data_IF_688620388604
#
_entry.id   IF_688620388604
#
_cell.length_a   1.000
_cell.length_b   1.000
_cell.length_c   1.000
_cell.angle_alpha   90.00
_cell.angle_beta   90.00
_cell.angle_gamma   90.00
#
_symmetry.space_group_name_H-M   'P 1'
#
loop_
_entity.id
_entity.type
_entity.pdbx_description
1 polymer ?
#
# COMPACT_ATOMS: atom_id res chain seq x y z
N UNK A 1 -16.51 -20.69 12.28
CA UNK A 1 -15.99 -19.00 12.31
C UNK A 1 -15.65 -18.77 13.79
N UNK A 2 -16.94 -18.89 14.68
CA UNK A 2 -16.65 -17.78 15.99
C UNK A 2 -15.61 -19.03 16.92
N UNK A 3 -15.15 -19.94 16.83
CA UNK A 3 -14.53 -21.13 17.65
C UNK A 3 -13.11 -20.95 16.72
N UNK A 4 -12.71 -20.24 15.77
CA UNK A 4 -11.56 -20.59 14.84
C UNK A 4 -10.88 -19.29 14.86
N UNK A 5 -11.18 -17.83 15.00
CA UNK A 5 -10.80 -16.49 14.55
C UNK A 5 -11.27 -15.29 15.50
N UNK A 6 -10.68 -14.93 16.61
CA UNK A 6 -11.53 -13.67 17.58
C UNK A 6 -12.03 -12.75 16.41
N UNK A 7 -11.26 -12.02 15.26
CA UNK A 7 -11.34 -11.21 14.72
C UNK A 7 -12.64 -11.11 13.91
N UNK A 8 -12.85 -12.49 13.46
CA UNK A 8 -14.13 -12.61 12.82
C UNK A 8 -15.18 -12.66 13.48
N UNK A 9 -14.65 -13.62 14.96
CA UNK A 9 -16.17 -14.03 15.34
C UNK A 9 -16.26 -12.01 15.99
N UNK A 10 -15.50 -11.26 16.74
CA UNK A 10 -15.81 -9.90 16.72
C UNK A 10 -16.60 -8.82 15.64
N UNK A 11 -15.90 -8.74 14.51
CA UNK A 11 -17.02 -8.39 13.28
C UNK A 11 -18.51 -9.07 13.37
N UNK A 12 -18.63 -10.37 13.57
CA UNK A 12 -20.18 -10.83 13.04
C UNK A 12 -20.96 -10.25 14.35
N UNK A 13 -20.30 -10.51 15.35
CA UNK A 13 -20.81 -9.70 16.68
C UNK A 13 -21.32 -8.28 16.98
N UNK A 14 -20.36 -7.24 16.17
CA UNK A 14 -20.49 -6.12 15.85
C UNK A 14 -21.73 -6.14 14.27
N UNK A 15 -21.96 -7.08 13.30
CA UNK A 15 -22.47 -6.58 11.96
C UNK A 15 -22.88 -7.83 11.71
N UNK A 16 -24.74 -7.92 12.52
CA UNK A 16 -25.44 -9.55 12.46
C UNK A 16 -25.50 -9.27 11.11
N UNK A 17 -26.31 -8.16 10.65
CA UNK A 17 -26.48 -8.33 8.87
C UNK A 17 -25.71 -8.82 8.23
N UNK A 18 -24.48 -9.21 8.07
CA UNK A 18 -23.31 -10.10 7.42
C UNK A 18 -24.25 -11.51 7.18
N UNK A 19 -24.65 -11.66 8.66
CA UNK A 19 -24.92 -13.36 8.51
C UNK A 19 -25.99 -13.42 7.50
N UNK A 20 -26.80 -12.64 7.33
CA UNK A 20 -28.09 -12.83 6.56
C UNK A 20 -27.38 -12.79 4.73
N UNK A 21 -26.11 -12.43 4.64
CA UNK A 21 -25.05 -12.34 3.64
C UNK A 21 -24.72 -13.77 3.24
N UNK A 22 -23.64 -14.05 4.38
CA UNK A 22 -23.15 -15.68 4.28
C UNK A 22 -24.54 -16.54 4.11
N UNK A 23 -25.93 -16.94 4.50
CA UNK A 23 -26.73 -17.64 4.74
C UNK A 23 -27.16 -17.14 3.05
N UNK A 24 -27.61 -16.30 2.73
CA UNK A 24 -28.17 -15.80 0.82
C UNK A 24 -26.99 -16.40 -0.44
N UNK A 25 -26.29 -17.10 -0.42
CA UNK A 25 -25.65 -17.55 -1.70
C UNK A 25 -24.55 -16.53 -2.23
N UNK A 26 -24.83 -15.05 -2.42
CA UNK A 26 -24.17 -14.19 -2.84
C UNK A 26 -22.71 -13.88 -2.85
N UNK A 27 -22.37 -14.38 -1.07
CA UNK A 27 -20.96 -14.24 -0.13
C UNK A 27 -20.24 -15.68 -0.55
N UNK A 28 -20.87 -16.10 -1.07
CA UNK A 28 -19.91 -17.77 -1.48
C UNK A 28 -19.77 -17.35 -3.61
N UNK A 29 -20.36 -16.41 -4.02
CA UNK A 29 -19.85 -16.51 -5.38
C UNK A 29 -18.43 -16.15 -5.83
N UNK A 30 -17.71 -16.07 -7.17
CA UNK A 30 -16.25 -16.10 -7.52
C UNK A 30 -15.86 -14.53 -6.80
N UNK A 31 -14.48 -14.34 -6.53
CA UNK A 31 -14.13 -13.52 -6.58
C UNK A 31 -14.13 -12.45 -8.36
N UNK A 32 -14.51 -11.03 -7.71
CA UNK A 32 -15.19 -10.19 -8.98
C UNK A 32 -13.41 -9.48 -9.60
N UNK A 33 -12.35 -9.65 -8.62
CA UNK A 33 -10.84 -9.47 -9.20
C UNK A 33 -11.50 -7.35 -9.05
N UNK A 34 -10.21 -7.00 -9.14
CA UNK A 34 -9.39 -5.29 -8.56
C UNK A 34 -10.39 -4.51 -8.92
N UNK A 35 -10.80 -4.76 -11.26
CA UNK A 35 -11.53 -3.43 -11.61
C UNK A 35 -12.76 -3.81 -11.31
N UNK A 36 -14.19 -4.97 -10.64
CA UNK A 36 -15.21 -4.64 -10.46
C UNK A 36 -15.38 -4.40 -8.83
N UNK A 37 -14.26 -4.62 -7.76
CA UNK A 37 -14.18 -4.20 -6.52
C UNK A 37 -13.93 -2.60 -6.54
N UNK A 38 -12.77 -1.95 -7.34
CA UNK A 38 -12.98 -0.27 -7.32
C UNK A 38 -14.85 0.25 -8.33
N UNK A 39 -15.28 -0.49 -8.99
CA UNK A 39 -16.40 -0.19 -9.52
C UNK A 39 -17.65 -0.47 -8.31
N UNK A 40 -17.52 -1.11 -7.88
CA UNK A 40 -18.65 -1.52 -6.52
C UNK A 40 -18.47 -0.55 -5.68
N UNK A 41 -17.06 -0.25 -5.18
CA UNK A 41 -16.89 0.93 -4.17
C UNK A 41 -17.10 2.43 -4.53
N UNK A 42 -17.04 2.61 -5.80
CA UNK A 42 -16.93 3.71 -6.17
C UNK A 42 -18.67 4.00 -6.37
N UNK A 43 -19.51 3.04 -6.73
CA UNK A 43 -20.97 3.12 -6.79
C UNK A 43 -21.46 2.92 -5.74
N UNK A 44 -20.96 2.57 -4.61
CA UNK A 44 -21.37 2.44 -3.23
C UNK A 44 -20.93 3.72 -2.82
N UNK A 45 -19.82 4.73 -2.48
CA UNK A 45 -19.41 5.51 -2.71
C UNK A 45 -20.35 7.06 -3.14
N UNK A 46 -20.67 6.70 -4.69
CA UNK A 46 -22.03 7.87 -5.14
C UNK A 46 -23.36 7.94 -4.87
N UNK A 47 -23.49 6.77 -3.44
CA UNK A 47 -24.96 6.46 -2.87
C UNK A 47 -25.16 7.64 -1.69
N UNK A 48 -23.73 8.10 -1.34
CA UNK A 48 -23.85 8.97 -0.19
C UNK A 48 -23.57 10.44 -0.08
N UNK A 49 -24.20 11.32 0.04
CA UNK A 49 -24.57 12.75 -0.18
C UNK A 49 -23.38 13.34 0.32
N UNK A 50 -22.82 13.19 1.73
CA UNK A 50 -21.92 13.98 2.26
C UNK A 50 -20.28 12.98 2.40
N UNK A 51 -19.08 13.85 2.73
CA UNK A 51 -18.00 12.99 2.52
C UNK A 51 -17.46 12.29 3.90
N UNK A 52 -18.59 12.49 4.61
CA UNK A 52 -18.29 11.44 6.35
C UNK A 52 -18.63 10.00 5.65
N UNK A 53 -20.38 10.57 5.23
CA UNK A 53 -21.37 9.25 4.77
C UNK A 53 -20.15 8.35 3.86
N UNK A 54 -19.80 8.97 2.51
CA UNK A 54 -18.84 8.40 2.02
C UNK A 54 -17.53 7.60 2.76
N UNK A 55 -16.78 8.13 3.56
CA UNK A 55 -15.66 7.57 3.95
C UNK A 55 -16.16 5.99 4.95
N UNK A 56 -17.60 6.17 5.97
CA UNK A 56 -18.04 5.51 6.06
C UNK A 56 -18.80 4.33 5.69
N UNK A 57 -19.48 4.78 4.73
CA UNK A 57 -19.54 3.44 3.59
C UNK A 57 -18.38 2.72 3.25
N UNK A 58 -17.14 3.44 2.81
CA UNK A 58 -16.03 3.13 2.00
C UNK A 58 -15.64 1.83 2.80
N UNK A 59 -15.87 2.39 4.30
CA UNK A 59 -15.08 1.25 5.39
C UNK A 59 -15.72 -0.04 5.49
N UNK A 60 -16.85 0.15 5.61
CA UNK A 60 -18.20 -0.79 5.94
C UNK A 60 -17.51 -1.65 5.00
N UNK A 61 -17.85 -1.12 3.04
CA UNK A 61 -17.98 -1.95 2.28
C UNK A 61 -16.20 -3.06 2.37
N UNK A 62 -15.05 -2.29 2.46
CA UNK A 62 -13.73 -2.53 2.53
C UNK A 62 -13.70 -4.49 3.85
N UNK A 63 -14.86 -3.71 4.77
CA UNK A 63 -14.71 -4.93 6.08
C UNK A 63 -15.30 -5.68 5.51
N UNK A 64 -16.73 -6.04 5.05
CA UNK A 64 -17.60 -7.14 4.39
C UNK A 64 -16.07 -7.68 3.74
N UNK A 65 -15.64 -7.00 2.32
CA UNK A 65 -15.06 -7.94 1.64
C UNK A 65 -13.49 -8.76 2.40
N UNK A 66 -13.46 -7.72 3.13
CA UNK A 66 -11.80 -8.46 3.96
C UNK A 66 -12.21 -9.38 5.07
N UNK A 67 -13.46 -9.76 5.56
CA UNK A 67 -13.95 -10.47 6.40
C UNK A 67 -14.77 -11.70 5.67
N UNK A 68 -15.18 -11.48 4.13
CA UNK A 68 -15.33 -12.75 3.11
C UNK A 68 -14.42 -13.46 2.70
N UNK A 69 -12.91 -13.01 2.78
CA UNK A 69 -11.80 -13.45 2.19
C UNK A 69 -11.35 -13.82 3.25
N UNK A 70 -11.28 -13.97 4.66
CA UNK A 70 -11.21 -14.61 6.29
C UNK A 70 -11.76 -15.57 6.22
N UNK A 71 -13.07 -15.98 5.85
CA UNK A 71 -14.12 -17.01 5.91
C UNK A 71 -13.86 -17.79 4.98
N UNK A 72 -13.57 -17.35 3.66
CA UNK A 72 -13.53 -18.23 2.24
C UNK A 72 -12.00 -19.32 3.10
N UNK A 73 -10.97 -18.55 3.51
CA UNK A 73 -9.91 -18.92 3.87
C UNK A 73 -9.72 -20.41 4.71
N UNK A 74 -10.50 -19.77 5.74
CA UNK A 74 -11.05 -20.56 6.96
C UNK A 74 -12.42 -21.89 7.02
N UNK A 75 -12.76 -21.53 5.78
CA UNK A 75 -13.65 -22.61 5.01
C UNK A 75 -12.83 -23.23 4.02
N UNK A 76 -11.53 -23.10 3.75
CA UNK A 76 -10.85 -24.39 2.88
C UNK A 76 -11.43 -23.82 1.09
N UNK A 77 -12.30 -22.64 0.99
CA UNK A 77 -12.93 -22.42 -0.50
C UNK A 77 -11.96 -21.73 -1.41
N UNK A 78 -10.67 -20.87 -0.99
CA UNK A 78 -9.72 -20.35 -0.85
C UNK A 78 -8.48 -21.44 -0.43
N UNK A 79 -7.45 -21.22 -1.36
CA UNK A 79 -6.16 -21.12 -0.40
C UNK A 79 -5.37 -19.69 -0.28
N UNK A 80 -4.24 -20.47 0.47
CA UNK A 80 -3.53 -18.81 1.34
C UNK A 80 -3.23 -17.93 0.15
N UNK A 81 -2.82 -18.66 -0.88
CA UNK A 81 -1.86 -17.74 -1.64
C UNK A 81 -3.27 -17.20 -2.84
N UNK A 82 -4.35 -17.41 -2.66
CA UNK A 82 -5.49 -16.78 -3.81
C UNK A 82 -6.30 -15.53 -2.26
N UNK A 83 -6.07 -16.18 -1.17
CA UNK A 83 -6.61 -14.61 0.11
C UNK A 83 -5.41 -13.53 -0.17
N UNK A 84 -4.08 -13.91 -0.48
CA UNK A 84 -3.08 -13.00 0.14
C UNK A 84 -3.42 -12.22 -1.39
N UNK A 85 -3.53 -12.90 -2.57
CA UNK A 85 -3.93 -11.58 -3.88
C UNK A 85 -5.04 -11.41 -3.91
N UNK A 86 -6.56 -11.85 -3.34
CA UNK A 86 -7.30 -10.92 -2.76
C UNK A 86 -7.58 -9.92 -1.94
N UNK A 87 -6.66 -10.31 -0.74
CA UNK A 87 -6.58 -8.75 0.14
C UNK A 87 -6.07 -7.74 -0.65
N UNK A 88 -4.86 -8.04 -1.63
CA UNK A 88 -3.76 -7.04 -2.49
C UNK A 88 -4.65 -6.44 -3.13
N UNK A 89 -6.04 -6.85 -3.82
CA UNK A 89 -6.81 -6.26 -4.62
C UNK A 89 -8.10 -5.58 -4.01
N UNK A 90 -8.21 -5.68 -3.01
CA UNK A 90 -9.15 -5.20 -2.05
C UNK A 90 -8.31 -3.91 -1.54
N UNK A 91 -7.38 -3.91 -0.94
CA UNK A 91 -6.41 -2.73 -0.84
C UNK A 91 -6.25 -1.71 -2.07
N UNK A 92 -5.95 -2.04 -3.35
CA UNK A 92 -5.74 -1.59 -4.55
C UNK A 92 -6.88 -0.83 -4.65
N UNK A 93 -7.89 -1.38 -4.74
CA UNK A 93 -9.26 -1.20 -5.33
C UNK A 93 -10.05 0.51 -4.38
N UNK A 94 -9.65 -0.24 -2.68
CA UNK A 94 -10.11 1.11 -1.67
C UNK A 94 -9.16 2.20 -2.21
N UNK A 95 -7.70 1.93 -1.99
CA UNK A 95 -6.89 3.19 -2.37
C UNK A 95 -7.07 3.87 -3.55
N UNK A 96 -7.39 2.97 -4.59
CA UNK A 96 -7.37 4.18 -6.22
C UNK A 96 -9.16 5.08 -5.69
N UNK A 97 -10.37 4.00 -5.24
CA UNK A 97 -11.43 5.17 -4.94
C UNK A 97 -11.20 5.96 -3.80
N UNK A 98 -10.62 6.03 -2.64
CA UNK A 98 -10.27 6.58 -2.04
C UNK A 98 -9.19 8.20 -2.22
N UNK A 99 -8.42 7.68 -2.87
CA UNK A 99 -7.51 8.98 -3.99
C UNK A 99 -8.50 9.68 -4.25
N UNK A 100 -9.45 9.32 -5.43
CA UNK A 100 -10.25 9.70 -6.24
C UNK A 100 -11.17 10.45 -5.27
N UNK A 101 -11.85 10.16 -4.49
CA UNK A 101 -12.92 10.59 -3.16
C UNK A 101 -11.95 12.16 -2.55
N UNK A 102 -10.90 11.75 -1.77
CA UNK A 102 -9.84 12.26 -1.17
C UNK A 102 -9.58 13.77 -1.97
N UNK A 103 -8.83 13.70 -3.51
CA UNK A 103 -8.54 14.51 -4.42
C UNK A 103 -10.06 15.57 -4.64
N UNK A 104 -11.66 14.97 -4.92
CA UNK A 104 -12.24 15.75 -5.03
C UNK A 104 -12.70 16.25 -4.07
N UNK A 105 -12.41 15.86 -3.18
CA UNK A 105 -13.23 16.87 -1.79
C UNK A 105 -12.34 17.88 -1.51
N UNK A 106 -10.91 17.55 -1.59
CA UNK A 106 -9.63 18.60 -1.22
C UNK A 106 -9.48 19.95 -2.11
N UNK A 107 -9.75 19.52 -3.67
CA UNK A 107 -9.99 20.48 -4.54
C UNK A 107 -10.97 21.28 -3.94
N UNK A 108 -12.16 21.12 -3.74
CA UNK A 108 -13.27 21.82 -3.25
C UNK A 108 -13.09 23.30 -2.43
N UNK A 109 -12.00 23.25 -2.12
CA UNK A 109 -11.29 24.33 -0.81
C UNK A 109 -10.11 24.89 -1.36
N UNK A 110 -9.26 23.39 -1.95
CA UNK A 110 -7.70 24.21 -1.92
C UNK A 110 -7.81 24.90 -3.34
N UNK A 111 -8.38 24.10 -4.74
CA UNK A 111 -8.46 23.83 -5.70
C UNK A 111 -7.83 22.71 -6.13
N UNK A 112 -7.86 22.70 -8.10
CA UNK A 112 -6.99 21.18 -8.28
C UNK A 112 -5.52 21.82 -7.97
N UNK A 113 -5.05 20.00 -7.77
CA UNK A 113 -3.71 19.55 -7.74
C UNK A 113 -2.85 20.68 -8.37
N UNK A 114 -1.64 21.02 -7.68
CA UNK A 114 -0.62 22.49 -8.16
C UNK A 114 -0.28 21.79 -9.48
N UNK A 115 0.41 21.89 -10.51
CA UNK A 115 0.99 21.37 -11.20
C UNK A 115 1.10 20.40 -11.73
N UNK A 116 2.17 19.63 -11.96
CA UNK A 116 1.06 17.75 -12.76
C UNK A 116 0.73 17.01 -11.78
N UNK A 117 0.49 17.64 -10.54
CA UNK A 117 -0.55 16.61 -9.33
C UNK A 117 1.11 15.46 -8.38
N UNK A 118 -0.19 14.65 -8.47
CA UNK A 118 1.17 13.19 -7.69
C UNK A 118 0.50 12.02 -8.03
N UNK A 119 1.50 11.06 -7.38
CA UNK A 119 1.42 10.10 -7.41
C UNK A 119 1.44 9.47 -6.02
N UNK A 120 0.41 8.02 -5.98
CA UNK A 120 0.39 7.22 -4.65
C UNK A 120 1.06 5.59 -5.11
N UNK A 121 2.44 5.87 -4.19
CA UNK A 121 3.11 4.06 -4.55
C UNK A 121 2.80 2.95 -3.42
N UNK A 122 2.16 1.93 -3.70
CA UNK A 122 2.35 0.94 -2.69
C UNK A 122 3.38 0.17 -2.95
N UNK A 123 4.36 0.02 -1.64
CA UNK A 123 6.18 -1.00 -1.35
C UNK A 123 5.41 -1.88 -0.60
N UNK A 124 6.35 -2.62 -0.17
CA UNK A 124 6.32 -4.00 0.67
C UNK A 124 5.35 -5.34 -0.14
N UNK A 125 4.89 -5.82 0.75
CA UNK A 125 3.45 -6.30 0.38
C UNK A 125 2.37 -6.07 -0.27
N UNK A 126 2.21 -4.54 -0.02
CA UNK A 126 1.40 -4.32 -1.15
C UNK A 126 1.76 -3.36 -2.58
N UNK A 127 3.25 -3.69 -2.24
CA UNK A 127 3.59 -3.27 -3.69
C UNK A 127 3.70 -4.83 -4.27
N UNK A 128 3.95 -5.88 -3.79
CA UNK A 128 3.59 -7.09 -4.69
C UNK A 128 2.06 -7.42 -4.66
N UNK A 129 1.28 -6.96 -4.33
CA UNK A 129 0.05 -7.27 -4.15
C UNK A 129 -0.57 -8.62 -3.52
N UNK A 130 0.22 -8.54 -2.84
CA UNK A 130 0.33 -10.13 -1.76
C UNK A 130 0.27 -9.29 -0.25
N UNK A 131 -1.09 -9.24 0.56
CA UNK A 131 -1.49 -9.40 1.71
C UNK A 131 -2.24 -10.17 2.46
N UNK A 132 -1.77 -10.09 4.07
CA UNK A 132 -2.22 -11.03 4.80
C UNK A 132 -3.26 -9.57 5.51
N UNK A 133 -4.61 -10.30 6.24
CA UNK A 133 -5.60 -9.56 7.15
C UNK A 133 -4.90 -8.50 7.90
N UNK A 134 -3.88 -8.88 8.26
CA UNK A 134 -3.25 -7.64 9.48
C UNK A 134 -2.02 -7.14 8.72
N UNK A 135 -1.66 -6.90 7.63
CA UNK A 135 -0.84 -6.39 6.47
C UNK A 135 -1.05 -4.79 6.53
N UNK A 136 -0.20 -4.03 7.13
CA UNK A 136 0.15 -2.60 6.93
C UNK A 136 0.30 -2.10 4.99
N UNK A 137 -0.42 -0.97 4.99
CA UNK A 137 -0.12 -0.66 3.67
C UNK A 137 1.20 0.24 3.53
N UNK A 138 2.03 -0.22 3.20
CA UNK A 138 3.47 0.70 2.95
C UNK A 138 3.21 1.55 1.75
N UNK A 139 3.36 3.37 1.92
CA UNK A 139 2.72 3.97 0.82
C UNK A 139 4.03 5.11 1.48
N UNK A 140 4.15 5.54 -0.32
CA UNK A 140 4.68 7.48 -0.70
C UNK A 140 3.77 7.67 -1.26
N UNK A 141 4.25 8.80 -1.38
CA UNK A 141 3.26 10.01 -2.15
C UNK A 141 4.75 10.85 -2.87
N UNK A 142 4.53 10.76 -3.77
CA UNK A 142 5.86 12.04 -4.52
C UNK A 142 4.30 13.00 -5.59
N UNK A 143 5.03 14.09 -5.47
CA UNK A 143 4.25 14.99 -5.70
C UNK A 143 5.33 16.07 -7.35
N UNK A 144 4.57 16.56 -8.24
CA UNK A 144 5.42 17.31 -8.88
C UNK A 144 4.85 18.73 -9.05
N UNK A 145 5.07 19.81 -8.46
CA UNK A 145 4.24 20.97 -8.62
C UNK A 145 4.54 22.01 -9.99
N UNK A 146 5.81 21.21 -10.88
CA UNK A 146 6.23 21.70 -12.19
C UNK A 146 6.06 23.47 -11.74
N UNK A 147 6.86 23.79 -11.00
CA UNK A 147 7.01 25.34 -10.56
C UNK A 147 5.88 25.98 -10.03
N UNK A 148 4.44 25.47 -10.36
CA UNK A 148 3.38 26.09 -9.76
C UNK A 148 3.32 26.36 -7.85
N UNK A 149 3.59 27.51 -7.83
CA UNK A 149 3.55 27.80 -5.60
C UNK A 149 2.78 27.78 -5.11
N UNK A 150 1.76 28.12 -5.59
CA UNK A 150 0.57 27.99 -4.69
C UNK A 150 -0.77 27.03 -5.34
N UNK A 151 -1.58 26.68 -4.68
CA UNK A 151 -2.90 26.14 -5.19
C UNK A 151 -3.99 27.71 -5.65
N UNK A 152 -5.14 27.68 -6.45
CA UNK A 152 -6.11 28.21 -7.24
C UNK A 152 -7.00 28.14 -6.65
N UNK A 153 -7.05 27.22 -5.85
CA UNK A 153 -8.82 27.53 -4.98
C UNK A 153 -9.21 28.73 -3.86
N UNK A 154 -10.39 28.61 -3.64
CA UNK A 154 -10.90 29.76 -2.94
C UNK A 154 -9.62 30.08 -1.30
N UNK A 155 -8.99 29.05 -0.90
CA UNK A 155 -7.89 29.52 0.10
C UNK A 155 -6.67 28.92 -0.42
N UNK A 156 -6.25 29.61 -1.03
CA UNK A 156 -4.83 29.24 -2.22
C UNK A 156 -3.86 29.08 -0.42
N UNK A 157 -2.44 27.95 -0.64
CA UNK A 157 -1.91 27.21 0.27
C UNK A 157 -0.76 26.91 -0.93
N UNK A 158 0.72 27.03 -0.28
CA UNK A 158 1.31 27.19 -1.28
C UNK A 158 1.49 25.16 -1.24
N UNK A 159 2.15 25.15 -2.30
CA UNK A 159 2.48 23.65 -3.32
C UNK A 159 2.93 22.52 -2.40
N UNK A 160 3.68 22.59 -1.90
CA UNK A 160 4.23 21.77 -0.33
C UNK A 160 3.54 21.96 0.35
N UNK A 161 2.76 22.61 1.19
CA UNK A 161 1.87 22.66 2.22
C UNK A 161 0.23 22.42 1.32
N UNK A 162 0.01 22.23 -0.18
CA UNK A 162 -1.14 21.25 0.21
C UNK A 162 -0.86 19.99 -0.01
N UNK A 163 0.17 19.14 -1.01
CA UNK A 163 0.83 18.08 -0.66
C UNK A 163 0.84 17.27 0.25
N UNK A 164 1.44 17.78 1.97
CA UNK A 164 1.67 17.54 2.96
C UNK A 164 0.00 17.56 3.59
N UNK A 165 -0.81 18.50 3.43
CA UNK A 165 -2.60 17.92 3.83
C UNK A 165 -3.00 17.18 2.68
N UNK A 166 -2.40 17.12 2.19
CA UNK A 166 -3.66 16.23 0.98
C UNK A 166 -2.69 14.62 1.54
N UNK A 167 -1.95 14.82 2.16
CA UNK A 167 -1.27 13.07 1.97
C UNK A 167 -1.97 12.68 3.94
N UNK A 168 -1.87 13.93 4.51
CA UNK A 168 -2.50 13.89 5.89
C UNK A 168 -4.31 13.35 5.51
N UNK A 169 -4.60 13.99 4.75
CA UNK A 169 -6.02 13.75 4.60
C UNK A 169 -6.37 11.95 4.27
N UNK A 170 -5.80 11.55 3.01
CA UNK A 170 -5.65 10.63 2.83
C UNK A 170 -5.54 9.16 3.37
N UNK A 171 -4.37 9.49 4.49
CA UNK A 171 -3.65 9.00 5.65
C UNK A 171 -4.89 8.63 6.71
N UNK A 172 -5.44 9.38 7.09
CA UNK A 172 -7.10 9.81 7.43
C UNK A 172 -8.24 9.13 7.10
N UNK A 173 -8.08 9.30 5.73
CA UNK A 173 -9.35 8.49 4.92
C UNK A 173 -9.08 7.01 5.58
N UNK A 174 -8.29 6.71 4.99
CA UNK A 174 -7.88 5.25 4.92
C UNK A 174 -7.63 4.47 6.43
N UNK A 175 -6.88 5.33 7.47
CA UNK A 175 -6.72 4.46 8.84
C UNK A 175 -7.81 5.78 10.20
N UNK A 176 -8.51 6.08 9.61
CA UNK A 176 -9.20 6.93 11.22
C UNK A 176 -10.13 5.77 11.50
N UNK A 177 -10.01 5.27 12.92
CA UNK A 177 -10.87 5.13 13.87
C UNK A 177 -12.06 5.41 13.88
N UNK A 178 -13.19 5.64 13.17
CA UNK A 178 -14.92 5.46 14.34
C UNK A 178 -15.23 4.84 14.47
N UNK A 179 -15.31 4.74 15.49
CA UNK A 179 -16.17 3.76 16.76
C UNK A 179 -15.60 2.39 16.37
N UNK A 180 -15.23 1.85 15.31
CA UNK A 180 -14.38 0.80 15.28
C UNK A 180 -13.12 0.49 14.40
N UNK A 181 -12.40 -0.73 14.51
CA UNK A 181 -10.74 -1.06 14.29
C UNK A 181 -11.03 -0.39 12.59
N UNK A 182 -9.92 0.16 12.15
CA UNK A 182 -9.84 0.85 11.40
C UNK A 182 -8.97 -0.45 10.31
N UNK A 183 -9.68 -0.40 8.87
CA UNK A 183 -9.73 -1.46 7.70
C UNK A 183 -8.18 -1.75 7.43
N UNK A 184 -7.13 -0.18 7.38
CA UNK A 184 -5.86 -0.67 7.18
C UNK A 184 -5.30 0.38 7.97
N UNK A 185 -4.34 -0.25 8.38
CA UNK A 185 -3.16 0.35 9.11
C UNK A 185 -2.37 1.14 8.09
N UNK A 186 -1.50 2.12 7.67
CA UNK A 186 -1.08 2.81 6.54
C UNK A 186 0.78 3.48 7.27
N UNK A 187 1.84 2.40 6.69
CA UNK A 187 2.92 2.67 6.92
C UNK A 187 3.51 3.83 5.98
N UNK A 188 3.95 5.01 6.43
CA UNK A 188 5.24 5.63 5.61
C UNK A 188 6.42 6.09 5.52
N UNK A 189 7.14 5.13 6.48
CA UNK A 189 8.27 5.53 6.81
C UNK A 189 9.18 4.98 6.04
N UNK A 190 9.19 4.19 4.45
CA UNK A 190 9.58 3.69 3.66
C UNK A 190 10.02 4.76 2.63
N UNK A 191 9.57 6.50 2.49
CA UNK A 191 9.53 7.82 2.39
C UNK A 191 11.21 8.36 2.46
N UNK A 192 11.68 8.90 1.82
CA UNK A 192 12.92 9.29 1.55
C UNK A 192 13.16 10.43 3.24
N UNK A 193 14.41 9.72 3.73
CA UNK A 193 14.71 10.19 5.13
C UNK A 193 14.25 9.71 6.25
N UNK A 194 12.65 8.81 5.73
CA UNK A 194 11.88 8.42 6.46
C UNK A 194 11.09 8.88 7.88
N UNK A 195 11.11 8.53 9.08
CA UNK A 195 9.85 9.41 9.81
C UNK A 195 10.20 11.17 9.86
N UNK A 196 11.47 11.33 9.81
CA UNK A 196 12.38 12.71 9.67
C UNK A 196 12.03 13.21 8.04
N UNK A 197 11.85 12.76 7.20
CA UNK A 197 11.17 13.43 6.06
C UNK A 197 10.25 13.78 5.96
N UNK A 198 9.69 14.76 5.26
CA UNK A 198 8.31 15.58 4.73
C UNK A 198 7.19 13.89 4.36
N UNK A 199 6.17 14.18 4.80
CA UNK A 199 4.88 12.96 4.40
C UNK A 199 4.64 12.91 2.79
N UNK A 200 4.60 14.29 2.14
CA UNK A 200 5.12 13.95 1.10
C UNK A 200 6.28 14.54 0.31
N UNK A 201 6.72 13.76 -0.81
CA UNK A 201 7.69 14.03 -1.39
C UNK A 201 8.25 14.88 -2.66
N UNK A 202 8.23 16.09 -2.80
CA UNK A 202 8.57 16.43 -4.66
C UNK A 202 9.16 15.33 -5.09
N UNK A 203 9.22 15.75 -6.65
CA UNK A 203 9.88 14.64 -7.57
C UNK A 203 11.19 14.74 -8.10
N UNK A 204 11.68 16.08 -7.62
CA UNK A 204 13.25 16.82 -7.36
C UNK A 204 13.87 16.10 -6.70
N UNK A 205 13.14 16.20 -5.46
CA UNK A 205 13.87 15.77 -4.15
C UNK A 205 13.84 14.17 -3.89
N UNK A 206 12.79 13.72 -4.53
CA UNK A 206 13.06 12.65 -4.76
C UNK A 206 14.08 11.50 -5.28
N UNK A 207 14.22 12.12 -6.55
CA UNK A 207 14.74 11.69 -7.43
C UNK A 207 16.56 11.93 -7.20
N UNK A 208 16.56 13.22 -6.16
CA UNK A 208 17.74 13.38 -5.91
C UNK A 208 18.28 12.63 -5.11
N UNK A 209 17.19 12.44 -4.12
CA UNK A 209 17.44 11.27 -2.74
C UNK A 209 18.02 9.76 -3.23
N UNK A 210 17.40 9.27 -3.58
CA UNK A 210 17.72 8.45 -4.46
C UNK A 210 19.03 8.39 -5.21
N UNK A 211 19.00 9.15 -5.91
CA UNK A 211 20.68 9.03 -6.51
C UNK A 211 21.82 8.88 -5.45
N UNK A 212 22.02 10.29 -4.73
CA UNK A 212 23.00 10.37 -3.77
C UNK A 212 22.80 10.06 -2.47
N UNK A 213 21.37 9.92 -1.82
CA UNK A 213 21.28 9.57 -0.10
C UNK A 213 21.24 8.03 0.28
N UNK A 214 20.18 7.85 -0.86
CA UNK A 214 19.44 6.45 -0.47
C UNK A 214 20.26 5.48 -0.25
N UNK A 215 20.56 4.48 0.99
CA UNK A 215 20.39 3.01 0.98
C UNK A 215 20.66 2.04 -0.32
N UNK A 216 21.47 1.33 0.14
CA UNK A 216 20.73 -0.17 -0.99
C UNK A 216 19.63 -1.06 -0.81
N UNK A 217 19.03 -0.65 1.02
CA UNK A 217 17.73 -1.41 0.59
C UNK A 217 16.51 -0.52 0.87
N UNK A 218 16.73 0.27 0.15
CA UNK A 218 14.95 1.69 -0.07
C UNK A 218 15.47 1.58 -1.50
N UNK A 219 16.38 0.82 -2.25
CA UNK A 219 16.64 0.46 -3.73
C UNK A 219 15.68 -0.51 -3.97
N UNK A 220 16.21 -1.74 -3.09
CA UNK A 220 15.65 -2.88 -2.87
C UNK A 220 13.86 -2.56 -2.43
N UNK A 221 13.55 -1.48 -1.52
CA UNK A 221 12.33 -1.99 -1.76
C UNK A 221 11.64 -1.08 -2.92
N UNK A 222 11.64 -0.19 -3.74
CA UNK A 222 11.36 0.27 -5.16
C UNK A 222 11.23 -0.80 -5.94
N UNK A 223 12.20 -1.48 -6.14
CA UNK A 223 12.13 -3.09 -6.86
C UNK A 223 10.87 -3.59 -7.26
N UNK A 224 9.63 -4.20 -6.03
CA UNK A 224 8.78 -4.14 -5.87
C UNK A 224 7.31 -3.21 -6.02
N UNK A 225 7.96 -1.77 -6.77
CA UNK A 225 6.68 -0.78 -6.09
C UNK A 225 5.79 -1.02 -7.48
N UNK A 226 4.56 -0.61 -6.51
CA UNK A 226 3.36 -0.56 -7.73
C UNK A 226 2.33 0.92 -7.77
N UNK A 227 2.65 1.54 -8.63
CA UNK A 227 1.98 3.07 -8.45
C UNK A 227 0.20 2.65 -8.26
N UNK A 228 -0.22 3.40 -7.89
CA UNK A 228 -2.11 2.68 -7.47
C UNK A 228 -2.31 3.84 -7.87
N UNK A 229 -2.59 5.26 -7.69
CA UNK A 229 -2.84 6.35 -8.73
C UNK A 229 -2.48 7.83 -8.95
N UNK A 230 -2.78 8.38 -9.58
CA UNK A 230 -2.25 9.84 -9.86
C UNK A 230 -2.19 9.61 -11.53
N UNK A 231 -1.54 11.45 -11.55
CA UNK A 231 -1.88 11.21 -13.46
C UNK A 231 -0.79 10.66 -14.15
N UNK A 232 -1.29 10.20 -15.02
CA UNK A 232 -0.58 9.12 -16.09
C UNK A 232 1.18 9.44 -16.49
N UNK A 233 1.44 11.02 -17.02
CA UNK A 233 2.82 11.60 -17.03
C UNK A 233 3.58 11.16 -15.99
N UNK A 234 3.00 11.61 -14.60
CA UNK A 234 3.99 11.51 -13.89
C UNK A 234 4.37 10.25 -13.23
N UNK A 235 2.76 9.17 -13.76
CA UNK A 235 3.05 7.98 -12.97
C UNK A 235 4.57 7.19 -14.33
N UNK A 236 4.19 7.09 -15.23
CA UNK A 236 5.26 7.22 -16.25
C UNK A 236 6.94 7.62 -15.94
N UNK A 237 7.00 8.53 -15.42
CA UNK A 237 8.52 9.09 -15.38
C UNK A 237 8.78 8.40 -14.19
N UNK A 238 7.73 8.31 -13.02
CA UNK A 238 8.11 7.37 -11.60
C UNK A 238 8.47 6.18 -11.83
N UNK A 239 7.72 5.57 -13.13
CA UNK A 239 8.13 4.21 -13.30
C UNK A 239 9.52 3.78 -13.96
N UNK A 240 9.65 4.53 -14.94
CA UNK A 240 10.79 5.00 -15.54
C UNK A 240 12.45 5.20 -14.64
N UNK A 241 11.94 5.86 -14.01
CA UNK A 241 12.80 6.03 -12.60
C UNK A 241 12.99 4.76 -12.14
N UNK A 242 12.42 4.67 -10.90
CA UNK A 242 12.31 3.25 -10.66
C UNK A 242 12.89 1.75 -11.40
N UNK A 243 12.39 2.14 -12.08
CA UNK A 243 13.60 0.78 -13.38
C UNK A 243 14.90 1.46 -13.35
N UNK A 244 15.38 2.56 -13.73
CA UNK A 244 16.82 3.31 -13.79
C UNK A 244 17.33 3.03 -13.07
N UNK A 245 17.12 2.92 -11.56
CA UNK A 245 17.84 2.60 -10.12
C UNK A 245 18.40 1.10 -9.70
N UNK A 246 17.22 0.21 -10.35
CA UNK A 246 18.35 -1.29 -10.39
C UNK A 246 19.25 -1.38 -11.33
N UNK A 247 19.90 -0.18 -11.98
CA UNK A 247 21.38 -0.65 -12.45
C UNK A 247 22.13 0.70 -12.23
N UNK A 248 21.66 1.46 -11.35
CA UNK A 248 22.14 2.57 -10.88
C UNK A 248 23.75 2.30 -10.05
N UNK A 249 23.43 1.09 -9.29
CA UNK A 249 24.64 0.09 -8.33
C UNK A 249 25.58 -0.36 -8.54
N UNK A 250 27.06 -0.59 -8.80
CA UNK A 250 27.66 -1.71 -8.93
C UNK A 250 27.38 -2.90 -8.11
N UNK A 251 27.48 -4.24 -8.56
CA UNK A 251 27.43 -5.14 -7.43
C UNK A 251 27.58 -5.58 -6.23
N UNK A 252 29.23 -5.47 -5.99
CA UNK A 252 29.66 -5.28 -4.97
C UNK A 252 28.80 -4.16 -4.23
N UNK A 253 28.64 -3.06 -4.39
CA UNK A 253 27.73 -2.13 -3.55
C UNK A 253 26.46 -2.68 -3.15
N UNK A 254 25.62 -3.19 -3.28
CA UNK A 254 24.55 -4.16 -3.60
C UNK A 254 24.83 -4.70 -2.65
N UNK A 255 26.17 -5.82 -2.47
CA UNK A 255 26.41 -7.20 -1.44
C UNK A 255 26.56 -6.56 -0.32
N UNK A 256 27.75 -5.36 -0.45
CA UNK A 256 28.13 -5.47 0.83
C UNK A 256 26.95 -4.43 2.14
N UNK A 257 26.08 -3.76 0.78
CA UNK A 257 25.27 -2.73 1.45
C UNK A 257 24.02 -4.21 2.24
N UNK A 258 23.74 -4.77 1.43
CA UNK A 258 23.02 -5.90 2.05
C UNK A 258 23.59 -6.53 2.86
N UNK A 259 24.58 -7.01 3.17
CA UNK A 259 25.44 -7.73 4.52
C UNK A 259 25.60 -6.51 5.77
N UNK A 260 25.26 -5.75 5.61
CA UNK A 260 25.04 -4.54 6.75
C UNK A 260 23.69 -4.09 7.16
N UNK A 261 23.06 -4.32 6.40
CA UNK A 261 21.30 -4.02 6.52
C UNK A 261 21.37 -5.68 7.41
N UNK A 262 21.26 -6.48 6.99
CA UNK A 262 21.05 -8.22 7.59
C UNK A 262 21.46 -8.12 9.21
N UNK A 263 23.00 -7.23 9.16
CA UNK A 263 23.74 -7.42 10.49
C UNK A 263 22.77 -6.09 11.61
N UNK A 264 22.44 -4.92 10.96
CA UNK A 264 21.70 -4.43 11.52
C UNK A 264 20.37 -4.71 11.96
N UNK A 265 19.48 -5.35 11.21
CA UNK A 265 18.56 -5.81 11.69
C UNK A 265 18.94 -7.06 12.48
N UNK A 266 19.28 -8.00 12.51
CA UNK A 266 19.78 -9.03 13.55
C UNK A 266 20.02 -8.59 15.05
N UNK A 267 21.17 -7.18 15.11
CA UNK A 267 21.06 -6.94 16.18
C UNK A 267 19.77 -5.85 16.96
N UNK A 268 18.96 -5.42 16.25
CA UNK A 268 17.83 -4.90 16.70
C UNK A 268 16.73 -5.23 17.04
N UNK A 269 17.16 -7.15 16.92
CA UNK A 269 15.97 -8.00 17.28
C UNK A 269 15.97 -8.05 18.86
N UNK A 270 15.04 -8.66 19.65
CA UNK A 270 15.00 -9.09 20.60
C UNK A 270 14.89 -10.40 20.41
N UNK A 271 15.87 -11.26 21.07
CA UNK A 271 16.48 -12.75 21.32
C UNK A 271 15.00 -13.76 21.79
N UNK A 272 14.03 -13.28 22.22
CA UNK A 272 13.31 -13.72 22.38
C UNK A 272 11.81 -14.73 21.88
N UNK A 273 11.71 -14.39 20.35
CA UNK A 273 10.66 -14.79 19.82
C UNK A 273 11.57 -15.92 18.56
N UNK A 274 10.99 -17.62 19.42
CA UNK A 274 11.89 -18.78 18.89
C UNK A 274 10.68 -19.07 18.01
N UNK A 275 9.28 -18.90 17.93
CA UNK A 275 8.50 -18.69 17.06
C UNK A 275 8.26 -17.85 16.23
N UNK A 276 8.87 -16.40 15.87
CA UNK A 276 8.92 -15.77 14.79
C UNK A 276 9.66 -16.59 13.31
N UNK A 277 8.57 -16.57 12.63
CA UNK A 277 8.72 -17.00 11.21
C UNK A 277 9.05 -16.28 10.37
N UNK A 278 9.26 -14.86 10.27
CA UNK A 278 9.62 -13.31 9.56
C UNK A 278 10.83 -13.28 9.82
N UNK A 279 11.08 -13.04 11.14
CA UNK A 279 12.42 -12.50 11.86
C UNK A 279 13.48 -13.51 12.25
N UNK A 280 14.70 -13.15 12.13
CA UNK A 280 15.84 -14.13 12.16
C UNK A 280 16.44 -14.91 11.22
N UNK A 281 17.80 -15.62 11.44
CA UNK A 281 19.05 -16.02 10.52
C UNK A 281 18.07 -17.03 9.76
N UNK A 282 17.96 -17.10 8.48
CA UNK A 282 17.80 -17.89 7.45
C UNK A 282 15.59 -18.25 7.31
N UNK A 283 15.16 -17.31 7.89
CA UNK A 283 13.83 -16.93 8.02
C UNK A 283 13.31 -15.83 6.84
N UNK A 284 12.09 -15.85 6.94
CA UNK A 284 11.38 -15.33 5.67
C UNK A 284 12.23 -14.21 5.47
N UNK A 285 11.98 -13.62 6.00
CA UNK A 285 13.11 -11.67 5.69
C UNK A 285 14.60 -11.68 5.14
N UNK A 286 14.88 -12.92 5.84
CA UNK A 286 16.40 -13.16 4.71
C UNK A 286 16.34 -13.45 3.43
N UNK A 287 14.88 -14.17 3.23
CA UNK A 287 14.55 -14.81 1.75
C UNK A 287 14.42 -13.92 0.85
N UNK A 288 13.50 -12.81 1.44
CA UNK A 288 12.86 -11.63 0.82
C UNK A 288 14.01 -11.03 0.25
N UNK A 289 15.05 -10.52 1.51
CA UNK A 289 16.22 -9.84 0.89
C UNK A 289 17.24 -10.35 -0.36
N UNK A 290 17.05 -11.18 -0.33
CA UNK A 290 17.96 -12.41 -0.99
C UNK A 290 17.37 -12.47 -2.58
N UNK A 291 15.72 -12.58 -2.09
CA UNK A 291 15.17 -12.70 -3.70
C UNK A 291 15.37 -11.09 -4.54
N UNK A 292 14.89 -10.40 -3.83
CA UNK A 292 15.17 -8.49 -4.31
C UNK A 292 16.81 -8.32 -4.38
N UNK A 293 17.56 -8.56 -3.77
CA UNK A 293 19.15 -8.73 -4.57
C UNK A 293 18.93 -8.74 -5.65
N UNK A 294 18.49 -10.57 -6.39
CA UNK A 294 18.71 -11.12 -6.99
C UNK A 294 17.72 -10.28 -8.20
N UNK A 295 16.44 -9.76 -8.16
CA UNK A 295 16.38 -9.15 -9.12
C UNK A 295 16.79 -7.76 -9.60
N UNK A 296 17.51 -7.30 -8.52
CA UNK A 296 18.83 -5.75 -9.25
C UNK A 296 19.92 -6.67 -9.53
N UNK A 297 20.48 -7.85 -9.18
CA UNK A 297 21.83 -7.94 -9.38
C UNK A 297 21.73 -8.81 -11.05
N UNK A 298 20.24 -9.39 -11.72
CA UNK A 298 19.99 -10.17 -12.78
C UNK A 298 19.37 -9.00 -13.93
N UNK A 299 19.02 -8.09 -13.18
CA UNK A 299 18.33 -7.19 -14.29
C UNK A 299 16.95 -7.55 -14.50
N UNK A 300 17.16 -9.42 -14.46
CA UNK A 300 15.50 -9.46 -14.86
C UNK A 300 14.31 -9.50 -13.77
N UNK A 301 13.16 -8.76 -14.61
CA UNK A 301 12.21 -8.64 -14.71
C UNK A 301 11.45 -9.90 -14.22
N UNK A 302 11.64 -11.05 -13.22
CA UNK A 302 10.98 -11.91 -12.99
C UNK A 302 8.90 -11.61 -13.28
N UNK A 303 8.91 -11.54 -14.53
CA UNK A 303 7.51 -11.39 -15.21
C UNK A 303 6.33 -11.95 -14.75
N UNK A 304 5.73 -11.98 -14.23
CA UNK A 304 4.60 -12.85 -13.78
C UNK A 304 4.93 -13.57 -12.45
N UNK A 305 3.30 -12.56 -11.23
CA UNK A 305 2.99 -13.52 -10.20
C UNK A 305 3.85 -14.09 -9.06
N UNK A 306 5.68 -14.06 -9.05
CA UNK A 306 6.17 -14.68 -8.31
C UNK A 306 7.55 -13.70 -7.94
N UNK A 307 7.18 -11.96 -7.80
CA UNK A 307 8.60 -11.46 -7.71
C UNK A 307 8.93 -11.84 -6.01
N UNK A 308 8.00 -12.79 -5.70
CA UNK A 308 8.57 -13.53 -3.80
C UNK A 308 9.24 -14.61 -4.29
N UNK A 309 9.45 -15.34 -3.13
CA UNK A 309 10.30 -15.95 -2.99
C UNK A 309 9.93 -17.94 -4.00
N UNK A 310 9.13 -18.12 -4.37
CA UNK A 310 8.71 -18.98 -4.94
C UNK A 310 9.37 -18.93 -6.94
N UNK A 311 9.74 -17.98 -7.37
CA UNK A 311 10.53 -17.29 -8.17
C UNK A 311 11.91 -18.48 -8.57
N UNK A 312 12.22 -18.55 -7.43
CA UNK A 312 13.82 -19.07 -6.92
C UNK A 312 14.00 -20.67 -6.24
N UNK A 313 13.02 -21.21 -6.26
CA UNK A 313 12.95 -22.28 -5.89
C UNK A 313 11.54 -22.93 -6.91
#
# INVERSE_FOLDING_TARGET
>A
IISSSDALSEYLSGNVQVLDAVIGGSFWSEWPGEKSLSQDLANTIAREQDYESQLNASRRWGKEWHFRIGVHLLRGVITPKMATGQYGELALATLKELWCLVNKQFAKKYGPSPGRGAVLIGLGSLGRKRLHSKSDLDLILIYDAAGVEASSGEKSIDSRTYYARLTKSLVAAIGAPMTEISLFQVDMRLRPSGNQGPVATSWEAFKHYQISEAWVWEHLALVNATIIAGPIGLQNDVSEFCESLKTLRPDEKVMSGLSIMRKRLYASQSMNENWSLKLGQGKLQDIELVSQMGIILTNERVSGVHSGLTAWF
#
